data_IF_176067509346
#
_entry.id   IF_176067509346
#
_cell.length_a   1.000
_cell.length_b   1.000
_cell.length_c   1.000
_cell.angle_alpha   90.00
_cell.angle_beta   90.00
_cell.angle_gamma   90.00
#
_symmetry.space_group_name_H-M   'P 1'
#
loop_
_entity.id
_entity.type
_entity.pdbx_description
1 polymer ?
#
# COMPACT_ATOMS: atom_id res chain seq x y z
N UNK A 1 20.81 -30.87 51.69
CA UNK A 1 21.00 -29.77 51.72
C UNK A 1 21.81 -30.32 50.17
N UNK A 2 21.79 -30.19 48.87
CA UNK A 2 22.52 -30.75 47.92
C UNK A 2 22.22 -30.25 46.51
N UNK A 3 23.22 -28.76 45.75
CA UNK A 3 23.44 -27.47 45.38
C UNK A 3 22.65 -28.06 43.74
N UNK A 4 22.04 -27.41 42.92
CA UNK A 4 23.02 -27.44 41.71
C UNK A 4 22.37 -25.93 40.85
N UNK A 5 24.01 -25.31 40.35
CA UNK A 5 23.95 -24.47 39.87
C UNK A 5 23.43 -24.12 38.69
N UNK A 6 22.57 -22.99 38.16
CA UNK A 6 22.29 -22.26 36.97
C UNK A 6 23.36 -21.30 36.26
N UNK A 7 24.55 -21.66 35.24
CA UNK A 7 25.66 -21.32 34.49
C UNK A 7 24.47 -19.93 33.53
N UNK A 8 24.47 -18.91 33.65
CA UNK A 8 24.55 -17.52 33.10
C UNK A 8 25.63 -17.75 31.76
N UNK A 9 25.01 -18.34 30.57
CA UNK A 9 26.10 -17.97 29.19
C UNK A 9 25.76 -16.37 29.27
N UNK A 10 27.42 -16.12 28.53
CA UNK A 10 27.55 -14.32 28.08
C UNK A 10 27.77 -14.66 26.75
N UNK A 11 27.58 -14.42 25.90
CA UNK A 11 27.67 -14.03 24.37
C UNK A 11 28.60 -12.58 24.73
N UNK A 12 29.59 -12.54 24.12
CA UNK A 12 30.59 -11.42 24.16
C UNK A 12 30.78 -11.86 22.34
N UNK A 13 30.23 -10.88 21.56
CA UNK A 13 30.51 -10.75 19.89
C UNK A 13 30.84 -9.28 19.87
N UNK A 14 31.81 -9.10 18.93
CA UNK A 14 33.29 -7.79 19.06
C UNK A 14 32.22 -6.49 18.17
N UNK A 15 33.03 -5.78 18.74
CA UNK A 15 33.41 -4.15 17.61
C UNK A 15 33.30 -4.20 16.14
N UNK A 16 32.14 -3.62 15.40
CA UNK A 16 33.37 -2.61 14.24
C UNK A 16 32.31 -1.57 13.68
N UNK A 17 32.87 -0.22 13.66
CA UNK A 17 32.45 0.59 12.71
C UNK A 17 31.21 1.18 12.05
N UNK A 18 30.90 2.40 12.90
CA UNK A 18 30.55 3.07 12.57
C UNK A 18 31.09 3.97 11.14
N UNK A 19 31.02 4.31 10.04
CA UNK A 19 31.39 5.01 9.17
C UNK A 19 30.21 6.60 9.84
N UNK A 20 31.35 7.74 10.33
CA UNK A 20 30.30 8.70 9.97
C UNK A 20 31.08 9.19 8.34
N UNK A 21 30.13 9.60 7.68
CA UNK A 21 30.37 10.95 6.73
C UNK A 21 29.81 12.04 7.11
N UNK A 22 30.43 13.13 7.06
CA UNK A 22 30.71 14.11 6.67
C UNK A 22 31.52 14.15 5.21
N UNK A 23 30.70 14.90 4.66
CA UNK A 23 31.31 15.24 3.20
C UNK A 23 30.64 15.96 2.36
N UNK A 24 30.26 17.15 2.71
CA UNK A 24 29.91 18.01 1.49
C UNK A 24 30.55 18.34 0.30
N UNK A 25 30.01 17.90 -0.64
CA UNK A 25 30.87 18.06 -2.51
C UNK A 25 29.81 18.53 -3.14
N UNK A 26 29.63 19.55 -3.96
CA UNK A 26 28.86 19.64 -5.16
C UNK A 26 29.29 18.98 -5.79
N UNK A 27 28.40 17.89 -6.48
CA UNK A 27 28.52 17.25 -7.66
C UNK A 27 26.93 17.42 -8.61
N UNK A 28 27.71 18.42 -9.64
CA UNK A 28 26.30 18.08 -10.81
C UNK A 28 26.52 17.18 -11.69
N UNK A 29 25.59 16.34 -11.66
CA UNK A 29 25.45 15.44 -12.50
C UNK A 29 24.10 15.13 -12.91
N UNK A 30 24.11 15.64 -14.36
CA UNK A 30 23.22 15.68 -15.07
C UNK A 30 22.50 14.45 -15.76
N UNK A 31 21.47 14.72 -15.98
CA UNK A 31 20.02 14.12 -16.51
C UNK A 31 20.26 11.94 -16.43
N UNK A 32 18.43 11.51 -16.10
CA UNK A 32 18.27 10.62 -16.58
C UNK A 32 18.55 8.84 -15.52
N UNK A 33 17.70 9.17 -14.64
CA UNK A 33 17.67 8.00 -14.00
C UNK A 33 16.32 8.61 -13.21
N UNK A 34 14.90 8.06 -14.22
CA UNK A 34 13.16 8.22 -14.03
C UNK A 34 13.36 6.86 -13.00
N UNK A 35 13.51 7.32 -11.73
CA UNK A 35 12.72 6.06 -10.49
C UNK A 35 11.98 5.84 -11.65
N UNK A 36 12.16 4.33 -11.58
CA UNK A 36 10.58 3.77 -11.71
C UNK A 36 10.22 2.98 -10.52
N UNK A 37 8.89 4.06 -9.94
CA UNK A 37 8.22 4.06 -9.52
C UNK A 37 7.56 3.16 -9.34
N UNK A 38 7.72 2.01 -7.79
CA UNK A 38 7.32 0.93 -7.99
C UNK A 38 5.52 1.13 -8.03
N UNK A 39 4.89 0.08 -8.65
CA UNK A 39 3.24 0.34 -8.52
C UNK A 39 3.13 0.13 -7.01
N UNK A 40 2.56 0.65 -5.76
CA UNK A 40 1.79 0.75 -4.94
C UNK A 40 0.50 0.05 -4.87
N UNK A 41 -0.21 -0.02 -5.68
CA UNK A 41 -1.66 -0.79 -5.80
C UNK A 41 -1.44 -2.26 -5.25
N UNK A 42 -2.31 -2.25 -4.16
CA UNK A 42 -2.70 -3.55 -3.69
C UNK A 42 -3.83 -4.13 -4.07
N UNK A 43 -4.14 -5.23 -4.08
CA UNK A 43 -5.85 -6.13 -4.81
C UNK A 43 -5.75 -6.88 -3.69
N UNK A 44 -7.14 -6.92 -3.93
CA UNK A 44 -7.97 -7.81 -2.62
C UNK A 44 -9.66 -8.02 -2.37
N UNK A 45 -10.04 -8.76 -1.51
CA UNK A 45 -11.39 -8.54 -1.54
C UNK A 45 -11.45 -7.90 -0.22
N UNK A 46 -12.99 -7.25 -0.36
CA UNK A 46 -13.23 -6.63 0.98
C UNK A 46 -13.69 -7.50 2.41
N UNK A 47 -13.03 -7.39 3.15
CA UNK A 47 -13.49 -8.35 4.40
C UNK A 47 -14.69 -7.82 4.65
N UNK A 48 -14.99 -9.29 5.63
CA UNK A 48 -16.69 -8.89 6.59
C UNK A 48 -16.74 -7.47 7.51
N UNK A 49 -15.65 -7.09 7.97
CA UNK A 49 -15.46 -6.11 8.92
C UNK A 49 -14.80 -4.68 8.76
N UNK A 50 -16.02 -4.02 8.16
CA UNK A 50 -15.53 -2.34 7.44
C UNK A 50 -17.13 -1.63 8.31
N UNK A 51 -16.54 -0.50 8.84
CA UNK A 51 -18.04 0.03 9.45
C UNK A 51 -17.41 1.54 8.38
N UNK A 52 -18.62 2.70 8.25
CA UNK A 52 -18.96 3.48 7.91
C UNK A 52 -17.25 4.92 7.80
N UNK A 53 -16.40 4.52 8.48
CA UNK A 53 -15.06 5.53 8.44
C UNK A 53 -13.79 4.52 8.25
N UNK A 54 -14.26 3.43 8.30
CA UNK A 54 -12.78 2.49 8.10
C UNK A 54 -13.47 1.53 6.92
N UNK A 55 -12.55 0.91 6.39
CA UNK A 55 -12.49 -0.09 4.67
C UNK A 55 -11.28 -1.27 5.03
N UNK A 56 -11.96 -2.43 5.40
CA UNK A 56 -11.47 -3.73 5.45
C UNK A 56 -11.14 -4.88 4.58
N UNK A 57 -9.51 -5.06 3.69
CA UNK A 57 -9.25 -5.96 2.66
C UNK A 57 -8.68 -6.80 3.04
N UNK A 58 -8.79 -8.83 2.30
CA UNK A 58 -7.73 -9.39 2.77
C UNK A 58 -7.36 -9.50 1.13
N UNK A 59 -6.24 -8.95 1.19
CA UNK A 59 -5.29 -8.70 -0.17
C UNK A 59 -5.15 -10.65 -0.81
N UNK A 60 -4.68 -10.09 -2.05
CA UNK A 60 -4.33 -11.30 -3.04
C UNK A 60 -3.59 -12.78 -2.30
N UNK A 61 -2.51 -12.13 -1.01
CA UNK A 61 -1.29 -12.53 -0.54
C UNK A 61 -2.24 -13.06 0.79
N UNK A 62 -3.24 -12.50 1.22
CA UNK A 62 -4.03 -13.09 2.38
C UNK A 62 -3.61 -12.36 3.64
N UNK A 63 -3.18 -11.39 3.69
CA UNK A 63 -3.02 -10.75 4.55
C UNK A 63 -4.37 -9.71 4.42
N UNK A 64 -4.73 -9.53 6.24
CA UNK A 64 -5.73 -8.43 6.56
C UNK A 64 -5.02 -7.01 6.61
N UNK A 65 -5.88 -5.69 5.67
CA UNK A 65 -5.48 -4.58 5.86
C UNK A 65 -6.74 -3.90 6.04
N UNK A 66 -6.61 -2.78 7.20
CA UNK A 66 -7.78 -1.80 7.67
C UNK A 66 -7.19 -0.55 7.87
N UNK A 67 -8.10 0.20 7.12
CA UNK A 67 -7.72 1.51 7.05
C UNK A 67 -8.73 2.53 6.76
N UNK A 68 -8.30 4.11 7.39
CA UNK A 68 -9.27 4.77 7.35
C UNK A 68 -9.50 5.40 6.39
N UNK A 69 -11.08 5.58 6.06
CA UNK A 69 -11.18 6.78 4.73
C UNK A 69 -10.80 7.82 4.49
N UNK A 70 -10.58 8.37 5.85
CA UNK A 70 -10.16 9.92 5.55
C UNK A 70 -8.70 10.18 6.31
N UNK A 71 -7.59 10.89 5.57
CA UNK A 71 -6.86 10.82 6.00
C UNK A 71 -6.63 11.87 7.05
N UNK A 72 -5.06 12.10 7.30
CA UNK A 72 -4.67 12.65 8.69
C UNK A 72 -4.46 14.44 8.57
N UNK A 73 -5.00 14.58 7.32
CA UNK A 73 -4.87 15.83 7.00
C UNK A 73 -6.39 15.95 6.53
N UNK A 74 -7.48 15.18 7.15
CA UNK A 74 -8.98 15.89 6.98
C UNK A 74 -9.66 15.43 5.75
N UNK A 75 -8.26 14.84 4.95
CA UNK A 75 -9.19 14.80 3.18
C UNK A 75 -9.59 12.82 3.06
N UNK A 76 -11.04 13.26 2.06
CA UNK A 76 -11.76 11.79 1.79
C UNK A 76 -10.81 10.90 0.95
N UNK A 77 -10.64 9.82 1.23
CA UNK A 77 -10.15 8.98 -0.13
C UNK A 77 -10.89 9.16 -1.13
N UNK A 78 -10.44 8.44 -2.23
CA UNK A 78 -11.09 8.69 -3.71
C UNK A 78 -12.06 6.92 -3.39
N UNK A 79 -13.65 6.74 -4.03
CA UNK A 79 -13.71 5.43 -3.83
C UNK A 79 -14.60 5.72 -4.93
N UNK A 80 -14.51 4.68 -6.04
CA UNK A 80 -15.31 4.52 -7.33
C UNK A 80 -15.57 3.23 -7.61
N UNK A 81 -17.06 3.39 -7.71
CA UNK A 81 -17.93 1.96 -7.60
C UNK A 81 -18.57 1.68 -5.73
N UNK A 82 -19.56 0.87 -5.90
CA UNK A 82 -19.92 0.40 -4.62
C UNK A 82 -19.06 0.04 -3.72
N UNK A 83 -19.25 -0.19 -2.15
CA UNK A 83 -18.81 -1.10 -1.20
C UNK A 83 -19.65 -1.94 -1.03
N UNK A 84 -19.27 -2.98 -1.10
CA UNK A 84 -20.18 -4.37 -0.75
C UNK A 84 -18.41 -5.60 -0.19
N UNK A 85 -19.72 -6.32 0.49
CA UNK A 85 -18.72 -7.52 0.86
C UNK A 85 -18.38 -8.63 -0.23
N UNK A 86 -17.23 -8.66 -0.25
CA UNK A 86 -16.64 -9.94 -1.29
C UNK A 86 -16.27 -9.62 -2.52
N UNK A 87 -16.59 -8.57 -2.79
CA UNK A 87 -16.37 -7.61 -3.85
C UNK A 87 -14.72 -7.45 -4.16
N UNK A 88 -14.47 -7.56 -5.20
CA UNK A 88 -12.51 -7.21 -5.47
C UNK A 88 -12.01 -5.66 -5.81
N UNK A 89 -11.43 -5.34 -5.36
CA UNK A 89 -10.95 -3.87 -5.17
C UNK A 89 -9.34 -4.01 -5.92
N UNK A 90 -8.75 -2.33 -6.41
CA UNK A 90 -7.84 -2.53 -6.30
C UNK A 90 -7.82 -0.88 -5.15
N UNK A 91 -6.81 -0.88 -4.46
CA UNK A 91 -6.54 -0.08 -3.14
C UNK A 91 -5.36 0.62 -3.58
N UNK A 92 -4.95 2.07 -3.14
CA UNK A 92 -3.57 2.84 -2.77
C UNK A 92 -3.54 3.35 -1.18
N UNK A 93 -2.40 3.30 -0.59
CA UNK A 93 -2.55 3.87 0.68
C UNK A 93 -2.52 5.28 0.81
N UNK A 94 -2.43 6.26 1.50
CA UNK A 94 -1.97 7.19 2.19
C UNK A 94 -1.31 6.94 4.13
N UNK A 95 -0.59 8.29 4.61
CA UNK A 95 -0.35 8.01 5.46
C UNK A 95 0.15 6.46 6.36
N UNK A 96 1.60 6.27 5.52
CA UNK A 96 1.82 5.39 5.65
C UNK A 96 1.40 3.84 5.62
N UNK A 97 -0.08 3.97 5.04
CA UNK A 97 -0.50 2.73 5.25
C UNK A 97 -1.84 2.51 5.86
N UNK A 98 -2.36 3.66 6.31
CA UNK A 98 -3.13 3.76 7.71
C UNK A 98 -4.14 4.71 7.13
N UNK A 99 -4.26 5.05 6.15
CA UNK A 99 -5.25 5.87 5.05
C UNK A 99 -5.51 5.08 3.59
N UNK A 100 -6.74 5.35 3.65
CA UNK A 100 -7.32 5.05 2.39
C UNK A 100 -6.87 5.69 0.87
N UNK A 101 -6.04 5.81 -0.06
CA UNK A 101 -5.94 6.50 -0.75
C UNK A 101 -7.04 6.80 -1.95
N UNK A 102 -7.05 5.80 -2.62
CA UNK A 102 -7.60 5.56 -3.88
C UNK A 102 -8.43 3.62 -3.84
N UNK A 103 -9.88 3.42 -4.11
CA UNK A 103 -9.99 2.53 -3.78
C UNK A 103 -11.19 2.38 -4.97
N UNK A 104 -11.01 1.34 -5.94
CA UNK A 104 -11.62 0.77 -7.17
C UNK A 104 -12.94 -0.54 -7.12
N UNK A 105 -13.62 -0.27 -6.99
CA UNK A 105 -14.60 -2.21 -7.57
C UNK A 105 -14.48 -2.32 -8.76
N UNK A 106 -13.61 -3.44 -8.86
CA UNK A 106 -13.05 -4.06 -10.08
C UNK A 106 -14.14 -5.39 -10.05
N UNK A 107 -15.04 -5.47 -9.14
CA UNK A 107 -16.16 -6.55 -9.70
C UNK A 107 -17.00 -6.25 -10.53
N UNK A 108 -17.31 -4.22 -10.21
CA UNK A 108 -18.12 -3.45 -11.33
C UNK A 108 -17.56 -3.26 -12.15
N UNK A 109 -16.27 -2.97 -12.29
CA UNK A 109 -15.53 -2.63 -13.70
C UNK A 109 -15.50 -3.03 -14.58
N UNK A 110 -15.08 -4.60 -14.06
CA UNK A 110 -15.30 -5.94 -14.95
C UNK A 110 -16.13 -6.22 -15.73
N UNK A 111 -18.03 -5.57 -14.81
CA UNK A 111 -18.89 -5.69 -15.68
C UNK A 111 -19.11 -4.71 -17.09
N UNK A 112 -18.17 -3.80 -17.06
CA UNK A 112 -18.15 -2.54 -17.87
C UNK A 112 -17.06 -2.43 -18.74
N UNK A 113 -15.42 -2.88 -18.35
CA UNK A 113 -14.48 -2.76 -19.33
C UNK A 113 -13.64 -4.23 -19.11
N UNK A 114 -13.19 -4.14 -20.10
CA UNK A 114 -12.13 -5.65 -20.06
C UNK A 114 -11.00 -4.69 -20.85
N UNK A 115 -9.65 -5.74 -20.57
CA UNK A 115 -8.36 -5.84 -20.66
C UNK A 115 -8.07 -4.34 -20.51
N UNK A 116 -8.17 -3.90 -19.32
CA UNK A 116 -7.48 -2.44 -18.73
C UNK A 116 -6.35 -3.22 -17.62
N UNK A 117 -5.75 -2.26 -16.87
CA UNK A 117 -4.84 -2.03 -16.28
C UNK A 117 -5.20 -0.99 -14.86
N UNK A 118 -4.45 -1.45 -13.84
CA UNK A 118 -4.69 -0.52 -12.63
C UNK A 118 -3.09 -0.60 -12.34
N UNK A 119 -2.81 1.07 -12.02
CA UNK A 119 -1.54 1.58 -12.12
C UNK A 119 -1.16 2.87 -11.22
N UNK A 120 -0.50 2.51 -9.96
CA UNK A 120 -0.87 3.55 -8.49
C UNK A 120 -2.34 3.93 -8.26
N UNK A 121 -3.65 3.22 -8.43
CA UNK A 121 -4.32 3.86 -8.42
C UNK A 121 -5.37 4.66 -9.46
N UNK A 122 -4.66 4.38 -10.27
CA UNK A 122 -5.28 5.20 -11.91
C UNK A 122 -5.66 3.67 -12.78
N UNK A 123 -6.82 4.00 -13.84
CA UNK A 123 -6.68 2.96 -14.60
C UNK A 123 -6.17 3.55 -16.15
N UNK A 124 -5.45 2.48 -16.55
CA UNK A 124 -5.11 2.42 -17.84
C UNK A 124 -5.57 1.64 -18.98
N UNK A 125 -6.12 2.04 -20.03
CA UNK A 125 -6.80 1.22 -21.09
C UNK A 125 -5.70 1.89 -22.80
N UNK A 126 -5.19 0.76 -22.88
CA UNK A 126 -4.20 0.92 -24.45
C UNK A 126 -3.26 1.56 -24.04
N UNK A 127 -2.89 1.35 -22.90
CA UNK A 127 -1.44 2.37 -22.44
C UNK A 127 -1.70 3.93 -21.89
N UNK A 128 -3.17 4.32 -21.93
CA UNK A 128 -3.21 5.76 -21.83
C UNK A 128 -4.28 5.85 -20.81
N UNK A 129 -3.95 6.34 -19.73
CA UNK A 129 -4.77 6.72 -18.27
C UNK A 129 -5.80 7.71 -18.94
N UNK A 130 -7.42 6.56 -18.22
CA UNK A 130 -8.03 7.52 -18.06
C UNK A 130 -9.23 7.25 -16.88
N UNK A 131 -10.09 8.65 -16.91
CA UNK A 131 -10.82 8.86 -15.83
C UNK A 131 -11.62 7.24 -15.39
N UNK A 132 -11.93 7.11 -14.35
CA UNK A 132 -12.50 5.82 -13.76
C UNK A 132 -13.78 6.00 -13.34
N UNK A 133 -14.11 7.48 -13.24
CA UNK A 133 -15.59 7.88 -13.35
C UNK A 133 -16.57 7.82 -14.51
N UNK A 134 -15.35 7.65 -15.99
CA UNK A 134 -16.07 7.59 -17.49
C UNK A 134 -16.71 6.14 -16.69
N UNK A 135 -16.57 4.77 -15.89
CA UNK A 135 -17.15 3.72 -16.18
C UNK A 135 -17.76 3.46 -14.57
N UNK A 136 -17.20 4.10 -13.43
CA UNK A 136 -18.28 4.08 -11.96
C UNK A 136 -17.88 5.18 -11.51
N UNK A 137 -19.20 5.42 -10.45
CA UNK A 137 -19.38 6.37 -10.15
C UNK A 137 -19.08 6.38 -8.75
#
# INVERSE_FOLDING_TARGET
>A
MLATLLVLSACKGNKNNTPALAADTTSIVDTTAAEQVTDSTIYGKASEDFGMSTFGMITDDGDTINVCRTANDGTDAKIYGSIKYDDRYAMTTRDNGESLGVLINLTELDKKLKNYEIRNGHLVVNGDTVPVENYLK
#
